data_IF_068681515606
#
_entry.id   IF_068681515606
#
_cell.length_a   1.000
_cell.length_b   1.000
_cell.length_c   1.000
_cell.angle_alpha   90.00
_cell.angle_beta   90.00
_cell.angle_gamma   90.00
#
_symmetry.space_group_name_H-M   'P 1'
#
loop_
_entity.id
_entity.type
_entity.pdbx_description
1 polymer ?
#
# COMPACT_ATOMS: atom_id res chain seq x y z
N UNK A 1 6.15 7.46 15.51
CA UNK A 1 7.02 8.05 14.64
C UNK A 1 8.38 7.44 14.67
N UNK A 2 9.05 7.34 15.74
CA UNK A 2 10.70 6.96 15.14
C UNK A 2 10.32 5.27 14.99
N UNK A 3 9.68 4.08 15.38
CA UNK A 3 9.74 3.38 15.21
C UNK A 3 9.07 3.17 13.03
N UNK A 4 8.36 3.79 12.83
CA UNK A 4 8.07 3.86 11.75
C UNK A 4 9.37 4.13 10.86
N UNK A 5 10.44 5.22 11.15
CA UNK A 5 11.60 5.52 10.59
C UNK A 5 12.60 4.52 10.35
N UNK A 6 12.39 3.35 11.55
CA UNK A 6 13.46 2.53 11.69
C UNK A 6 12.66 0.88 11.07
N UNK A 7 11.48 1.16 10.15
CA UNK A 7 11.24 0.19 9.72
C UNK A 7 11.34 0.11 8.11
N UNK A 8 11.50 1.41 7.64
CA UNK A 8 11.77 2.46 6.55
C UNK A 8 13.33 2.16 6.66
N UNK A 9 13.98 2.24 7.24
CA UNK A 9 15.14 2.06 7.11
C UNK A 9 15.98 0.59 7.18
N UNK A 10 14.88 -0.07 7.66
CA UNK A 10 15.44 -1.44 7.92
C UNK A 10 15.27 -2.11 6.06
N UNK A 11 13.80 -1.60 5.52
CA UNK A 11 13.41 -2.06 4.30
C UNK A 11 14.44 -1.03 3.20
N UNK A 12 14.72 -0.11 3.34
CA UNK A 12 15.74 0.59 2.49
C UNK A 12 16.89 -0.24 2.06
N UNK A 13 17.58 -0.53 3.08
CA UNK A 13 18.94 -1.84 3.18
C UNK A 13 18.20 -2.91 2.27
N UNK A 14 17.59 -3.35 2.36
CA UNK A 14 17.13 -4.49 1.26
C UNK A 14 17.27 -4.13 -0.30
N UNK A 15 17.86 -5.22 -0.58
CA UNK A 15 17.94 -4.49 -2.30
C UNK A 15 16.65 -4.68 -3.22
N UNK A 16 15.42 -5.50 -2.35
CA UNK A 16 14.30 -4.95 -2.74
C UNK A 16 13.43 -4.85 -1.58
N UNK A 17 13.11 -3.69 -1.62
CA UNK A 17 12.18 -2.98 -0.37
C UNK A 17 10.61 -2.87 -0.92
N UNK A 18 10.05 -3.74 0.58
CA UNK A 18 8.61 -4.46 0.60
C UNK A 18 7.91 -2.77 0.09
N UNK A 19 7.16 -2.59 -0.77
CA UNK A 19 6.42 -1.36 -1.13
C UNK A 19 4.96 -1.68 -0.48
N UNK A 20 4.62 -3.07 -0.84
CA UNK A 20 3.46 -3.52 0.15
C UNK A 20 3.25 -3.10 1.71
N UNK A 21 4.23 -3.70 2.12
CA UNK A 21 4.31 -3.46 3.81
C UNK A 21 4.43 -1.90 4.26
N UNK A 22 5.14 -1.34 3.36
CA UNK A 22 5.59 0.25 3.66
C UNK A 22 4.40 1.29 3.21
N UNK A 23 3.68 1.19 2.28
CA UNK A 23 2.58 1.53 1.75
C UNK A 23 1.08 1.33 2.85
N UNK A 24 0.73 0.08 3.83
CA UNK A 24 0.08 -0.46 4.56
C UNK A 24 0.68 0.45 5.82
N UNK A 25 1.34 -0.02 5.76
CA UNK A 25 2.27 1.04 7.38
C UNK A 25 1.79 2.90 7.96
N UNK A 26 2.65 3.05 6.38
CA UNK A 26 1.97 4.58 6.09
C UNK A 26 0.44 5.02 5.73
N UNK A 27 -0.66 4.42 5.45
CA UNK A 27 -2.09 4.36 5.14
C UNK A 27 -2.57 3.96 6.48
N UNK A 28 -1.90 2.76 7.21
CA UNK A 28 -2.87 3.12 8.39
C UNK A 28 -2.43 4.63 9.34
N UNK A 29 -1.56 4.89 9.79
CA UNK A 29 -0.87 5.49 10.58
C UNK A 29 -1.51 6.91 10.29
N UNK A 30 -1.71 7.08 8.80
CA UNK A 30 -2.29 8.30 8.25
C UNK A 30 -3.58 8.24 8.92
N UNK A 31 -4.38 6.89 8.58
CA UNK A 31 -5.56 7.11 8.77
C UNK A 31 -6.41 7.38 10.14
N UNK A 32 -5.44 7.02 11.00
CA UNK A 32 -5.68 7.37 12.60
C UNK A 32 -5.16 9.21 12.80
N UNK A 33 -4.18 9.47 12.35
CA UNK A 33 -4.02 10.64 12.10
C UNK A 33 -4.60 11.79 11.58
N UNK A 34 -5.30 11.67 10.94
CA UNK A 34 -5.86 12.83 9.56
C UNK A 34 -7.10 12.14 9.10
N UNK A 35 -7.60 11.18 8.85
CA UNK A 35 -8.99 10.54 8.22
C UNK A 35 -9.95 10.52 9.41
N UNK A 36 -9.55 9.51 10.78
CA UNK A 36 -10.48 9.43 11.50
C UNK A 36 -9.35 9.45 12.80
N UNK A 37 -9.35 10.27 13.62
CA UNK A 37 -8.86 10.75 14.89
C UNK A 37 -9.72 10.55 16.44
N UNK A 38 -10.51 9.89 15.90
CA UNK A 38 -11.49 9.69 17.25
C UNK A 38 -10.78 8.25 17.39
N UNK A 39 -10.29 8.08 18.70
CA UNK A 39 -9.75 6.92 19.53
C UNK A 39 -10.97 5.78 19.53
N UNK A 40 -10.98 4.75 18.92
CA UNK A 40 -12.19 3.59 18.95
C UNK A 40 -11.97 2.83 19.99
N UNK A 41 -13.09 3.19 20.81
CA UNK A 41 -13.22 1.95 22.37
C UNK A 41 -13.56 1.19 22.26
N UNK A 42 -14.10 0.47 20.88
CA UNK A 42 -14.88 -0.41 20.71
C UNK A 42 -14.28 -1.94 20.17
N UNK A 43 -13.06 -1.35 19.05
CA UNK A 43 -12.35 -2.25 18.24
C UNK A 43 -10.83 -2.89 19.25
N UNK A 44 -11.04 -3.96 19.67
CA UNK A 44 -10.22 -4.68 20.33
C UNK A 44 -9.35 -5.22 19.39
N UNK A 45 -7.54 -4.86 20.13
CA UNK A 45 -6.54 -5.10 19.50
C UNK A 45 -5.88 -3.55 18.93
N UNK A 46 -6.30 -3.30 18.64
CA UNK A 46 -6.34 -1.21 18.24
C UNK A 46 -5.58 -0.62 19.19
N UNK A 47 -4.36 -0.70 19.36
CA UNK A 47 -3.67 0.32 20.86
C UNK A 47 -3.00 1.80 20.05
N UNK A 48 -2.71 2.82 21.13
CA UNK A 48 -2.24 3.91 21.04
C UNK A 48 -1.09 4.55 21.78
N UNK A 49 -0.31 4.81 21.69
CA UNK A 49 0.61 4.95 22.52
C UNK A 49 0.54 6.59 22.81
N UNK A 50 0.47 6.92 23.90
CA UNK A 50 0.48 8.16 24.28
C UNK A 50 1.73 9.30 24.49
N UNK A 51 2.21 10.34 24.36
CA UNK A 51 3.03 10.97 24.56
C UNK A 51 2.63 12.43 25.05
N UNK A 52 3.77 13.15 25.83
CA UNK A 52 3.51 14.33 26.16
C UNK A 52 3.37 15.28 25.07
N UNK A 53 1.87 16.37 25.37
CA UNK A 53 1.78 17.06 23.93
C UNK A 53 2.70 18.47 24.33
N UNK A 54 2.80 19.18 23.63
CA UNK A 54 3.69 20.68 23.80
C UNK A 54 3.01 21.78 24.75
N UNK A 55 2.06 21.26 25.19
CA UNK A 55 1.24 21.80 26.65
C UNK A 55 0.90 21.03 27.51
N UNK A 56 1.54 21.20 28.79
CA UNK A 56 1.75 20.05 30.28
C UNK A 56 0.22 19.19 30.09
N UNK A 57 -1.26 19.84 29.66
CA UNK A 57 -2.12 19.28 29.79
C UNK A 57 -2.74 18.81 28.58
N UNK A 58 -1.52 18.82 27.34
CA UNK A 58 -2.06 17.58 26.37
C UNK A 58 -1.20 16.46 25.92
N UNK A 59 -2.45 15.67 25.94
CA UNK A 59 -1.99 14.32 25.48
C UNK A 59 -1.47 13.77 23.89
N UNK A 60 -0.99 13.74 23.28
CA UNK A 60 -0.38 13.26 21.85
C UNK A 60 -0.69 12.04 21.45
N UNK A 61 -1.52 11.19 20.73
CA UNK A 61 -2.03 9.45 20.71
C UNK A 61 -1.34 9.21 19.41
N UNK A 62 -0.63 7.94 19.29
CA UNK A 62 0.34 7.73 18.07
C UNK A 62 -0.51 6.10 17.87
N UNK A 63 -0.85 6.03 16.59
CA UNK A 63 -1.47 4.67 16.41
C UNK A 63 -0.48 3.50 16.07
N UNK A 64 -0.61 2.59 17.43
CA UNK A 64 0.48 1.59 17.01
C UNK A 64 0.18 0.49 15.98
N UNK A 65 0.81 0.27 14.73
CA UNK A 65 0.96 -0.25 13.77
C UNK A 65 1.65 -1.77 14.08
N UNK A 66 0.03 -2.43 15.20
CA UNK A 66 0.96 -4.17 15.48
C UNK A 66 0.59 -5.25 14.55
N UNK A 67 1.67 -5.79 14.46
CA UNK A 67 1.91 -7.16 13.34
C UNK A 67 0.99 -7.89 13.17
N UNK A 68 -0.12 -8.11 14.19
CA UNK A 68 -1.38 -8.95 13.46
C UNK A 68 -1.96 -7.77 12.77
N UNK A 69 -2.34 -6.76 12.49
CA UNK A 69 -2.69 -6.20 11.89
C UNK A 69 -2.48 -6.16 10.62
N UNK A 70 -1.33 -5.80 10.46
CA UNK A 70 -0.47 -5.34 9.14
C UNK A 70 -0.36 -6.84 8.82
N UNK A 71 -0.19 -7.52 9.21
CA UNK A 71 0.48 -9.09 8.55
C UNK A 71 -1.13 -9.23 8.16
N UNK A 72 -2.19 -9.74 8.64
CA UNK A 72 -3.71 -9.64 8.15
C UNK A 72 -3.74 -8.79 6.34
N UNK A 73 -3.49 -7.53 6.47
CA UNK A 73 -3.63 -6.85 5.66
C UNK A 73 -2.62 -6.89 4.39
N UNK A 74 -1.69 -7.31 4.91
CA UNK A 74 -0.29 -7.77 4.01
C UNK A 74 -1.28 -9.12 3.17
N UNK A 75 -1.51 -10.14 3.69
CA UNK A 75 -1.58 -11.15 3.61
C UNK A 75 -3.06 -11.23 2.61
N UNK A 76 -4.63 -10.53 3.11
CA UNK A 76 -5.23 -10.27 1.72
C UNK A 76 -4.81 -8.93 0.76
N UNK A 77 -4.07 -8.41 0.81
CA UNK A 77 -3.52 -7.87 -0.59
C UNK A 77 -2.73 -9.05 -1.53
N UNK A 78 -1.46 -9.81 -1.06
CA UNK A 78 -1.12 -10.64 -1.39
C UNK A 78 -1.70 -12.28 -1.46
N UNK A 79 -2.72 -12.18 -1.07
CA UNK A 79 -4.06 -13.79 -1.52
C UNK A 79 -4.30 -12.82 -2.92
N UNK A 80 -5.31 -11.35 -2.75
CA UNK A 80 -5.60 -11.03 -3.82
C UNK A 80 -5.18 -11.16 -4.83
N UNK A 81 -4.30 -11.02 -5.36
CA UNK A 81 -3.00 -10.68 -6.48
C UNK A 81 -2.58 -11.94 -7.19
N UNK A 82 -2.41 -13.01 -5.99
CA UNK A 82 -1.99 -14.49 -6.40
C UNK A 82 -3.28 -15.09 -6.59
N UNK A 83 -4.27 -14.89 -6.34
CA UNK A 83 -5.00 -15.34 -6.86
C UNK A 83 -5.70 -15.24 -7.79
N UNK A 84 -5.13 -13.98 -8.76
CA UNK A 84 -6.04 -13.01 -9.53
C UNK A 84 -4.96 -13.65 -10.74
N UNK A 85 -4.08 -13.65 -10.56
CA UNK A 85 -2.74 -13.70 -12.19
C UNK A 85 -2.11 -15.08 -11.70
N UNK A 86 -2.63 -15.97 -12.67
CA UNK A 86 -1.49 -17.19 -12.56
C UNK A 86 -0.18 -16.88 -13.79
N UNK A 87 0.61 -17.25 -13.18
CA UNK A 87 1.99 -16.87 -13.66
C UNK A 87 2.32 -17.72 -14.98
N UNK A 88 1.94 -19.14 -14.61
CA UNK A 88 2.15 -20.06 -15.83
C UNK A 88 1.24 -19.92 -17.16
N UNK A 89 0.78 -18.81 -16.89
CA UNK A 89 -0.06 -18.35 -18.10
C UNK A 89 0.99 -17.25 -18.97
N UNK A 90 1.84 -16.61 -18.60
CA UNK A 90 2.95 -15.83 -18.70
C UNK A 90 4.11 -16.20 -18.73
N UNK A 91 4.72 -16.51 -19.47
CA UNK A 91 6.39 -16.97 -19.87
C UNK A 91 7.30 -15.47 -20.27
N UNK A 92 8.30 -15.66 -19.32
CA UNK A 92 9.09 -14.28 -18.97
C UNK A 92 10.14 -14.79 -19.64
N UNK A 93 10.54 -14.64 -21.00
CA UNK A 93 12.09 -14.90 -21.90
C UNK A 93 13.15 -13.78 -20.48
N UNK A 94 14.12 -14.62 -20.54
CA UNK A 94 15.45 -13.48 -19.91
C UNK A 94 14.53 -12.56 -18.63
N UNK A 95 13.81 -13.72 -17.63
CA UNK A 95 12.59 -12.50 -16.46
C UNK A 95 11.88 -11.52 -16.90
N UNK A 96 11.99 -11.17 -18.26
CA UNK A 96 11.35 -9.87 -18.20
C UNK A 96 9.52 -9.77 -18.70
N UNK A 97 9.31 -8.75 -17.96
CA UNK A 97 7.34 -9.12 -17.72
C UNK A 97 6.82 -8.98 -19.15
N UNK A 98 6.12 -9.69 -20.14
CA UNK A 98 5.13 -9.14 -20.86
C UNK A 98 3.98 -8.13 -20.89
N UNK A 99 3.69 -7.24 -22.16
CA UNK A 99 2.79 -6.56 -21.54
C UNK A 99 1.58 -6.95 -21.12
N UNK A 100 1.07 -7.92 -21.66
CA UNK A 100 -0.41 -8.94 -21.25
C UNK A 100 -0.34 -9.19 -20.14
N UNK A 101 0.60 -9.41 -19.22
CA UNK A 101 1.49 -9.87 -17.67
C UNK A 101 0.75 -8.25 -16.89
N UNK A 102 2.03 -7.20 -17.22
CA UNK A 102 1.40 -6.03 -16.76
C UNK A 102 0.42 -5.28 -16.73
N UNK A 103 -0.71 -5.66 -18.36
CA UNK A 103 -2.05 -4.96 -18.34
C UNK A 103 -2.91 -6.20 -17.09
N UNK A 104 -2.57 -7.46 -17.61
CA UNK A 104 -3.49 -8.34 -16.07
C UNK A 104 -3.61 -7.92 -14.89
N UNK A 105 -2.39 -7.13 -14.34
CA UNK A 105 -2.19 -7.02 -12.98
C UNK A 105 -2.90 -5.63 -12.80
N UNK A 106 -2.61 -4.78 -13.75
CA UNK A 106 -3.07 -3.33 -13.84
C UNK A 106 -5.02 -3.86 -13.42
N UNK A 107 -5.24 -4.75 -14.69
CA UNK A 107 -7.06 -5.00 -14.68
C UNK A 107 -7.29 -5.40 -13.30
N UNK A 108 -6.57 -6.66 -12.95
CA UNK A 108 -7.19 -6.94 -11.31
C UNK A 108 -6.97 -5.61 -10.29
N UNK A 109 -6.63 -4.89 -10.17
CA UNK A 109 -6.53 -3.55 -9.36
C UNK A 109 -7.42 -2.65 -9.77
N UNK A 110 -7.58 -2.10 -10.88
CA UNK A 110 -8.53 -1.63 -12.00
C UNK A 110 -10.33 -2.14 -11.14
N UNK A 111 -10.04 -3.66 -11.42
CA UNK A 111 -11.85 -3.84 -11.38
C UNK A 111 -12.06 -3.96 -9.80
N UNK A 112 -11.12 -4.17 -8.92
CA UNK A 112 -11.10 -4.31 -7.74
C UNK A 112 -11.24 -3.06 -6.84
N UNK A 113 -11.42 -1.96 -7.63
CA UNK A 113 -12.03 -0.25 -7.13
C UNK A 113 -13.43 -0.13 -7.04
N UNK A 114 -13.83 0.26 -6.09
CA UNK A 114 -15.27 0.69 -6.11
C UNK A 114 -15.67 1.28 -7.42
N UNK A 115 -16.74 1.41 -7.93
CA UNK A 115 -17.20 2.01 -9.54
C UNK A 115 -17.35 3.40 -9.23
N UNK A 116 -17.89 4.11 -7.85
CA UNK A 116 -17.93 5.73 -7.91
C UNK A 116 -17.20 5.98 -6.35
N UNK A 117 -16.74 6.34 -6.93
CA UNK A 117 -15.99 7.40 -5.52
C UNK A 117 -15.54 9.12 -5.89
N UNK A 118 -15.46 9.74 -5.00
CA UNK A 118 -14.80 11.27 -5.48
C UNK A 118 -13.82 11.09 -5.61
N UNK A 119 -12.73 10.98 -6.79
CA UNK A 119 -11.45 10.49 -6.94
C UNK A 119 -10.53 12.04 -6.07
N UNK A 120 -10.98 13.09 -6.28
CA UNK A 120 -9.99 14.25 -5.60
C UNK A 120 -10.16 14.17 -3.94
N UNK A 121 -10.18 12.73 -3.25
CA UNK A 121 -10.84 12.80 -1.77
C UNK A 121 -9.47 12.46 -1.50
N UNK A 122 -8.78 13.43 -0.52
CA UNK A 122 -7.73 12.61 0.50
C UNK A 122 -7.67 11.57 0.75
N UNK A 123 -6.00 11.26 0.84
CA UNK A 123 -5.98 9.80 1.71
C UNK A 123 -6.64 8.63 1.32
N UNK A 124 -6.90 8.52 -0.01
CA UNK A 124 -6.99 7.45 -1.12
C UNK A 124 -5.70 7.10 -1.97
N UNK A 125 -4.29 7.56 -1.42
CA UNK A 125 -3.45 7.16 -2.26
C UNK A 125 -2.67 5.31 -1.96
N UNK A 126 -2.58 5.26 -0.45
CA UNK A 126 -2.22 4.16 0.10
C UNK A 126 -2.75 2.87 -0.29
N UNK A 127 -1.96 1.92 -0.34
CA UNK A 127 -2.63 0.15 -0.42
C UNK A 127 -3.49 -0.28 1.14
N UNK A 128 -3.29 0.71 2.40
CA UNK A 128 -4.45 0.54 2.89
C UNK A 128 -5.77 1.14 2.54
N UNK A 129 -5.74 2.38 2.17
CA UNK A 129 -7.07 2.42 1.27
C UNK A 129 -7.57 1.93 0.60
N UNK A 130 -6.95 1.02 -0.25
CA UNK A 130 -7.25 -0.19 -1.41
C UNK A 130 -8.10 -1.01 -0.56
N UNK A 131 -7.27 -1.82 0.16
CA UNK A 131 -7.62 -2.95 1.11
C UNK A 131 -8.87 -2.46 1.54
N UNK A 132 -9.04 -1.96 2.16
CA UNK A 132 -10.26 -1.10 3.55
C UNK A 132 -11.52 -0.36 3.28
N UNK A 133 -11.20 -0.05 2.03
CA UNK A 133 -11.71 1.17 1.36
C UNK A 133 -11.84 0.42 -0.24
N UNK A 134 -11.12 -0.32 -1.07
CA UNK A 134 -10.96 -0.09 -2.88
C UNK A 134 -10.84 1.17 -3.16
N UNK A 135 -10.70 2.16 -2.82
CA UNK A 135 -10.38 3.08 -2.94
C UNK A 135 -9.03 3.87 -3.39
N UNK A 136 -8.79 4.06 -4.88
CA UNK A 136 -7.37 4.58 -4.79
C UNK A 136 -7.09 6.02 -6.02
N UNK A 137 -6.22 6.94 -5.42
CA UNK A 137 -6.70 8.42 -6.61
C UNK A 137 -5.42 7.75 -8.04
N UNK A 138 -5.78 8.43 -8.34
CA UNK A 138 -4.91 8.59 -10.10
C UNK A 138 -3.45 7.78 -9.77
N UNK A 139 -2.87 8.06 -8.79
CA UNK A 139 -1.09 8.02 -8.77
C UNK A 139 -0.91 6.67 -7.77
N UNK A 140 -1.91 6.55 -7.01
CA UNK A 140 -2.40 5.47 -6.20
C UNK A 140 -2.62 4.45 -7.01
N UNK A 141 -3.24 3.86 -8.03
CA UNK A 141 -3.21 3.80 -9.24
C UNK A 141 -2.37 2.65 -9.61
N UNK A 142 -1.69 3.70 -10.21
CA UNK A 142 -0.16 3.30 -10.47
C UNK A 142 0.96 2.64 -9.47
N UNK A 143 0.76 3.03 -8.54
CA UNK A 143 1.68 2.61 -7.63
C UNK A 143 1.14 1.39 -6.72
N UNK A 144 -0.18 0.97 -6.77
CA UNK A 144 -0.65 -0.17 -6.75
C UNK A 144 -0.23 -1.26 -7.63
N UNK A 145 -0.03 -1.13 -8.74
CA UNK A 145 0.49 -1.89 -10.17
C UNK A 145 1.35 -2.16 -9.62
N UNK A 146 2.59 -1.77 -9.26
CA UNK A 146 4.00 -2.05 -8.97
C UNK A 146 4.11 -2.57 -7.90
N UNK A 147 3.34 -2.37 -6.66
CA UNK A 147 3.42 -2.82 -5.52
C UNK A 147 2.85 -4.65 -6.03
N UNK A 148 1.59 -4.63 -6.62
CA UNK A 148 1.61 -6.29 -7.27
C UNK A 148 2.35 -6.53 -7.99
N UNK A 149 3.04 -5.98 -8.69
CA UNK A 149 4.22 -6.24 -9.72
C UNK A 149 5.10 -6.98 -8.62
N UNK A 150 5.48 -6.35 -7.70
CA UNK A 150 6.56 -6.67 -6.50
C UNK A 150 6.00 -8.20 -5.86
N UNK A 151 4.68 -8.47 -5.66
CA UNK A 151 4.18 -9.45 -5.01
C UNK A 151 4.65 -10.74 -5.69
N UNK A 152 4.57 -10.56 -7.30
CA UNK A 152 4.32 -11.53 -8.29
C UNK A 152 6.24 -12.02 -8.72
N UNK A 153 6.74 -11.22 -7.98
CA UNK A 153 8.09 -11.38 -8.31
C UNK A 153 7.99 -10.65 -9.56
N UNK A 154 7.96 -9.71 -10.25
CA UNK A 154 8.05 -8.66 -11.39
C UNK A 154 9.11 -8.05 -10.81
N UNK A 155 10.63 -8.35 -11.05
CA UNK A 155 11.05 -7.09 -10.02
C UNK A 155 11.33 -5.87 -11.74
N UNK A 156 11.34 -5.85 -12.76
CA UNK A 156 11.54 -5.03 -13.87
C UNK A 156 10.29 -4.26 -14.01
N UNK A 157 9.31 -4.25 -13.20
CA UNK A 157 8.28 -3.09 -13.14
C UNK A 157 8.46 -2.08 -12.39
N UNK A 158 8.45 -1.03 -13.14
CA UNK A 158 8.96 -0.09 -11.83
C UNK A 158 8.02 0.97 -12.60
N UNK A 159 7.40 2.20 -11.29
CA UNK A 159 6.56 3.78 -11.35
C UNK A 159 7.42 4.68 -12.12
N UNK A 160 6.67 5.29 -13.14
CA UNK A 160 6.92 6.46 -14.19
C UNK A 160 6.11 7.40 -13.63
N UNK A 161 6.86 8.27 -13.55
CA UNK A 161 6.15 9.67 -12.96
C UNK A 161 6.81 10.93 -13.65
N UNK A 162 5.60 11.84 -14.18
CA UNK A 162 5.59 13.18 -14.29
C UNK A 162 5.19 13.89 -13.16
N UNK A 163 5.41 15.67 -13.71
CA UNK A 163 4.75 16.30 -12.68
C UNK A 163 3.40 16.04 -11.97
N UNK A 164 2.76 15.68 -13.25
CA UNK A 164 0.91 15.22 -12.77
C UNK A 164 0.54 13.83 -13.20
N UNK A 165 0.84 13.15 -13.56
CA UNK A 165 0.78 11.48 -14.11
C UNK A 165 1.33 10.51 -13.67
N UNK A 166 0.94 9.47 -13.78
CA UNK A 166 2.04 8.72 -12.91
C UNK A 166 1.55 6.78 -14.44
N UNK A 167 2.64 6.06 -14.52
CA UNK A 167 2.28 5.13 -15.12
C UNK A 167 3.78 4.14 -14.79
N UNK A 168 3.34 2.87 -15.43
CA UNK A 168 4.14 1.76 -15.29
C UNK A 168 5.44 1.56 -16.31
N UNK A 169 6.66 1.17 -16.23
CA UNK A 169 7.73 1.02 -17.13
C UNK A 169 7.87 -0.47 -16.80
N UNK A 170 8.59 -1.30 -18.04
CA UNK A 170 8.90 -2.43 -17.82
C UNK A 170 9.55 -3.04 -18.93
N UNK A 171 10.02 -4.33 -18.87
CA UNK A 171 11.28 -4.95 -20.35
C UNK A 171 12.22 -4.49 -19.64
N UNK A 172 12.91 -4.60 -20.75
CA UNK A 172 14.39 -4.58 -21.90
C UNK A 172 14.26 -2.94 -22.61
#
# INVERSE_FOLDING_TARGET
VAAVVRLFEAELRQPEPDLVLLSLVLGFVEHFLAVNRVLPTNVPGLTFESRPGPDPQTRLYFPVAELSIVAALYARFTAQIRGAVDLSLYPRPDGCSSRELVRKVSDVIWNSLSRSYFKDRAHIQSLFSFITGTKLDSSGVAFAVVGACQVLGLPDVHLALSEDHAWVAFGA
#
